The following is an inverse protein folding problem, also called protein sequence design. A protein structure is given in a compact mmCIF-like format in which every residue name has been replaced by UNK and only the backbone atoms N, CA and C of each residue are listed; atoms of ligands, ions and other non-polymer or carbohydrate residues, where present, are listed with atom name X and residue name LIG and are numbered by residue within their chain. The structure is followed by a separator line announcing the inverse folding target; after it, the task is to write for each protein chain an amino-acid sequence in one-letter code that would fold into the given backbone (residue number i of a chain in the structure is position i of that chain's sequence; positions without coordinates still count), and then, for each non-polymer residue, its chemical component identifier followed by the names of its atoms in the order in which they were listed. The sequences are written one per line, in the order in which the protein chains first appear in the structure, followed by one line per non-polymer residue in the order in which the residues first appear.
data_IF_558498500017
#
_entry.id   IF_558498500017
#
_cell.length_a   1.000
_cell.length_b   1.000
_cell.length_c   1.000
_cell.angle_alpha   90.00
_cell.angle_beta   90.00
_cell.angle_gamma   90.00
#
_symmetry.space_group_name_H-M   'P 1'
#
loop_
_entity.id
_entity.type
_entity.pdbx_description
1 polymer ?
#
# COMPACT_ATOMS: atom_id res chain seq x y z
N UNK A 1 7.90 -6.96 -17.31
CA UNK A 1 8.28 -8.22 -16.04
C UNK A 1 9.60 -7.06 -15.77
N UNK A 2 10.45 -6.89 -16.63
CA UNK A 2 11.72 -5.99 -15.76
C UNK A 2 11.33 -4.47 -15.28
N UNK A 3 10.45 -3.44 -15.69
CA UNK A 3 9.64 -2.48 -14.92
C UNK A 3 9.19 -2.93 -13.65
N UNK A 4 8.91 -3.61 -13.46
CA UNK A 4 8.50 -3.91 -11.88
C UNK A 4 9.60 -4.84 -10.83
N UNK A 5 10.54 -5.27 -11.69
CA UNK A 5 11.97 -5.75 -10.79
C UNK A 5 12.70 -4.46 -10.69
N UNK A 6 12.87 -3.76 -11.86
CA UNK A 6 13.65 -2.43 -11.34
C UNK A 6 12.90 -1.17 -10.34
N UNK A 7 11.56 -1.84 -10.72
CA UNK A 7 10.57 -1.07 -9.14
C UNK A 7 10.90 -1.34 -7.83
N UNK A 8 10.70 -2.60 -7.65
CA UNK A 8 11.23 -3.53 -6.40
C UNK A 8 12.53 -2.93 -5.77
N UNK A 9 13.88 -3.13 -6.78
CA UNK A 9 14.85 -2.89 -6.46
C UNK A 9 14.99 -1.56 -6.01
N UNK A 10 14.55 -0.71 -6.28
CA UNK A 10 14.14 0.82 -6.07
C UNK A 10 13.76 0.74 -4.72
N UNK A 11 12.60 0.39 -4.35
CA UNK A 11 11.68 0.90 -3.55
C UNK A 11 12.70 -0.24 -2.55
N UNK A 12 13.60 -1.50 -2.29
CA UNK A 12 14.22 -1.85 -1.02
C UNK A 12 15.11 -0.78 -1.15
N UNK A 13 16.19 0.09 -1.89
CA UNK A 13 16.65 1.02 -1.93
C UNK A 13 15.99 2.36 -1.33
N UNK A 14 15.34 2.77 -1.09
CA UNK A 14 14.15 3.68 -0.61
C UNK A 14 14.08 3.47 0.87
N UNK A 15 13.80 2.18 1.27
CA UNK A 15 13.95 1.55 2.62
C UNK A 15 14.82 1.71 3.51
N UNK A 16 16.53 1.68 2.56
CA UNK A 16 17.81 1.77 2.94
C UNK A 16 18.13 3.22 3.55
N UNK A 17 17.37 3.55 2.35
CA UNK A 17 17.62 5.51 2.68
C UNK A 17 17.35 6.34 4.11
N UNK A 18 17.94 7.29 4.61
CA UNK A 18 17.98 8.09 5.57
C UNK A 18 16.35 8.40 6.09
N UNK A 19 15.60 8.60 4.96
CA UNK A 19 14.37 9.34 4.84
C UNK A 19 12.67 8.31 4.79
N UNK A 20 13.66 6.96 4.23
CA UNK A 20 12.58 5.76 3.91
C UNK A 20 11.33 6.47 3.18
N UNK A 21 10.63 5.22 3.10
CA UNK A 21 9.50 5.29 1.98
C UNK A 21 8.53 6.22 2.91
N UNK A 22 7.40 7.12 2.08
CA UNK A 22 6.21 7.57 2.54
C UNK A 22 4.97 6.71 1.91
N UNK A 23 4.26 7.42 2.34
CA UNK A 23 2.55 7.18 1.61
C UNK A 23 2.55 6.68 0.53
N UNK A 24 3.55 7.76 -0.33
CA UNK A 24 2.85 7.71 -1.74
C UNK A 24 4.16 6.52 -2.38
N UNK A 25 5.21 6.52 -1.67
CA UNK A 25 5.74 5.50 -2.06
C UNK A 25 5.51 3.95 -1.95
N UNK A 26 4.37 3.79 -0.98
CA UNK A 26 3.93 2.71 -0.85
C UNK A 26 2.86 2.67 -1.54
N UNK A 27 2.08 3.20 -1.77
CA UNK A 27 0.89 3.93 -3.02
C UNK A 27 1.42 3.40 -4.76
N UNK A 28 2.37 3.65 -4.92
CA UNK A 28 3.06 3.35 -6.14
C UNK A 28 3.66 2.63 -6.36
N UNK A 29 4.47 1.35 -5.34
CA UNK A 29 4.67 0.39 -5.39
C UNK A 29 3.82 -0.57 -5.09
N UNK A 30 2.49 -0.38 -4.70
CA UNK A 30 0.93 -1.00 -5.09
C UNK A 30 0.64 -0.78 -6.71
N UNK A 31 0.46 -0.24 -7.03
CA UNK A 31 0.41 0.31 -8.01
C UNK A 31 1.03 -0.69 -9.15
N UNK A 32 2.64 -0.46 -8.77
CA UNK A 32 3.38 -1.81 -9.79
C UNK A 32 3.29 -2.83 -10.11
N UNK A 33 2.29 -3.64 -8.96
CA UNK A 33 1.82 -4.89 -8.96
C UNK A 33 0.78 -4.98 -10.01
N UNK A 34 0.43 -4.01 -10.66
CA UNK A 34 -0.66 -3.90 -12.10
C UNK A 34 0.03 -4.31 -13.21
N UNK A 35 1.46 -4.19 -12.57
CA UNK A 35 1.79 -4.93 -14.32
C UNK A 35 2.26 -6.40 -13.98
N UNK A 36 2.05 -6.62 -13.22
CA UNK A 36 2.52 -8.15 -13.09
C UNK A 36 0.88 -8.73 -13.41
N UNK A 37 0.65 -10.45 -13.85
CA UNK A 37 -0.37 -10.88 -14.91
C UNK A 37 -1.71 -10.87 -13.41
N UNK A 38 -2.95 -10.60 -13.53
CA UNK A 38 -3.69 -10.62 -12.97
C UNK A 38 -4.29 -11.83 -12.15
N UNK A 39 -4.19 -11.94 -11.02
CA UNK A 39 -4.33 -12.69 -10.20
C UNK A 39 -3.25 -14.08 -10.04
N UNK A 40 -2.38 -13.70 -10.25
CA UNK A 40 -1.02 -14.21 -10.41
C UNK A 40 -0.69 -14.58 -9.18
N UNK A 41 -0.07 -15.46 -8.71
CA UNK A 41 0.77 -15.65 -7.18
C UNK A 41 1.25 -14.38 -6.66
N UNK A 42 2.67 -14.02 -8.02
CA UNK A 42 3.76 -13.17 -7.22
C UNK A 42 2.69 -11.98 -7.78
N UNK A 43 1.81 -11.74 -7.74
CA UNK A 43 0.87 -10.06 -7.49
C UNK A 43 0.47 -10.44 -6.30
N UNK A 44 -0.47 -11.15 -6.13
CA UNK A 44 -1.22 -11.45 -4.80
C UNK A 44 -0.20 -10.88 -3.59
N UNK A 45 1.13 -11.90 -3.83
CA UNK A 45 2.15 -11.97 -2.61
C UNK A 45 2.50 -10.64 -2.41
N UNK A 46 3.08 -9.90 -3.28
CA UNK A 46 3.62 -8.85 -3.50
C UNK A 46 3.11 -7.65 -2.83
N UNK A 47 1.68 -7.72 -3.40
CA UNK A 47 0.62 -6.50 -3.10
C UNK A 47 0.12 -6.89 -1.38
N UNK A 48 -0.18 -7.75 -1.28
CA UNK A 48 -0.29 -8.05 0.36
C UNK A 48 0.87 -7.55 0.98
N UNK A 49 2.20 -8.11 0.78
CA UNK A 49 3.45 -7.94 1.44
C UNK A 49 3.84 -6.62 1.72
N UNK A 50 3.28 -5.67 0.43
CA UNK A 50 3.95 -4.40 0.43
C UNK A 50 2.86 -3.79 1.14
N UNK A 51 1.21 -4.03 1.30
CA UNK A 51 0.21 -3.36 2.27
C UNK A 51 0.57 -3.51 3.91
N UNK A 52 0.79 -5.10 4.28
CA UNK A 52 1.69 -5.06 5.36
C UNK A 52 2.67 -4.29 5.74
N UNK A 53 3.50 -3.94 4.82
CA UNK A 53 4.74 -3.33 5.40
C UNK A 53 4.28 -1.72 5.23
N UNK A 54 3.37 -1.22 4.55
CA UNK A 54 2.64 -0.04 5.11
C UNK A 54 1.84 0.02 6.58
N UNK A 55 0.95 -1.25 6.65
CA UNK A 55 0.20 -0.87 7.76
C UNK A 55 1.27 -0.73 9.23
N UNK A 56 2.64 -1.62 9.32
CA UNK A 56 4.32 -1.45 9.88
C UNK A 56 4.37 -0.53 9.95
N UNK A 57 4.16 0.13 8.81
CA UNK A 57 5.24 1.65 9.43
C UNK A 57 4.16 3.02 9.10
N UNK A 58 2.91 3.01 9.13
CA UNK A 58 1.66 3.68 9.82
C UNK A 58 1.54 4.64 8.70
N UNK A 59 1.86 4.51 7.77
CA UNK A 59 1.42 5.17 6.42
C UNK A 59 0.45 4.97 5.59
N UNK A 60 -0.67 4.14 6.22
CA UNK A 60 -1.82 3.63 5.22
C UNK A 60 -2.88 5.19 4.76
N UNK A 61 -3.50 5.01 3.81
CA UNK A 61 -4.20 6.03 3.61
C UNK A 61 -5.10 5.04 3.01
N UNK A 62 -6.46 5.77 2.59
CA UNK A 62 -7.56 5.02 1.68
C UNK A 62 -7.12 4.89 0.07
N UNK A 63 -6.47 5.66 -0.37
CA UNK A 63 -6.27 5.20 -1.07
C UNK A 63 -4.93 3.49 -1.33
N UNK A 64 -4.78 3.78 -0.47
CA UNK A 64 -3.54 2.30 -0.53
C UNK A 64 -4.58 1.42 -0.09
N UNK A 65 -5.93 1.35 0.95
CA UNK A 65 -6.80 -0.40 0.70
C UNK A 65 -7.49 -0.02 -0.58
N UNK A 66 -7.62 0.87 -0.96
CA UNK A 66 -8.60 0.61 -2.56
C UNK A 66 -7.84 -0.03 -3.68
N UNK A 67 -6.67 0.30 -3.56
CA UNK A 67 -5.55 0.23 -4.19
C UNK A 67 -5.14 -1.53 -4.12
N UNK A 68 -5.03 -1.86 -3.04
CA UNK A 68 -5.27 -3.41 -2.33
C UNK A 68 -6.23 -4.10 -2.95
N UNK A 69 -7.35 -3.38 -2.71
CA UNK A 69 -9.16 -4.11 -2.89
C UNK A 69 -8.89 -4.58 -4.63
N UNK A 70 -8.51 -3.78 -5.60
CA UNK A 70 -8.39 -3.87 -7.07
C UNK A 70 -7.80 -4.91 -7.30
N UNK A 71 -6.26 -5.40 -6.30
CA UNK A 71 -4.95 -5.96 -6.54
C UNK A 71 -5.47 -7.80 -6.02
N UNK A 72 -6.23 -7.84 -5.56
CA UNK A 72 -6.23 -9.23 -4.83
C UNK A 72 -7.64 -9.90 -4.30
N UNK A 73 -7.48 -11.08 -4.49
CA UNK A 73 -8.62 -11.28 -4.35
C UNK A 73 -9.48 -11.27 -2.90
N UNK A 74 -10.49 -11.32 -2.73
CA UNK A 74 -11.29 -10.95 -1.66
C UNK A 74 -10.78 -11.32 -0.43
N UNK A 75 -10.95 -13.04 -0.47
CA UNK A 75 -10.06 -13.33 0.64
C UNK A 75 -9.01 -13.15 1.07
N UNK A 76 -8.05 -12.47 0.36
CA UNK A 76 -6.58 -11.96 0.96
C UNK A 76 -6.79 -10.68 1.03
N UNK A 77 -7.19 -9.92 0.84
CA UNK A 77 -7.90 -8.86 1.17
C UNK A 77 -8.75 -8.28 2.64
N UNK A 78 -9.46 -9.64 2.80
CA UNK A 78 -9.93 -9.73 3.64
C UNK A 78 -8.96 -10.13 5.30
N UNK A 79 -8.43 -11.31 4.70
CA UNK A 79 -7.28 -11.67 5.53
C UNK A 79 -6.31 -10.53 5.56
N UNK A 80 -6.02 -9.91 5.08
CA UNK A 80 -4.94 -8.48 5.42
C UNK A 80 -5.23 -7.30 6.09
N UNK A 81 -6.91 -7.13 5.75
CA UNK A 81 -7.70 -6.00 6.41
C UNK A 81 -8.48 -6.09 7.76
N UNK A 82 -8.77 -7.49 7.90
CA UNK A 82 -10.07 -7.89 8.95
C UNK A 82 -11.19 -7.50 8.42
N UNK A 83 -11.55 -6.47 7.25
CA UNK A 83 -12.91 -6.19 7.09
C UNK A 83 -13.40 -6.58 5.61
N UNK A 84 -14.25 -7.06 5.37
CA UNK A 84 -14.99 -7.32 4.02
C UNK A 84 -14.84 -6.25 3.07
N UNK A 85 -14.80 -6.62 1.51
CA UNK A 85 -14.67 -5.90 0.65
C UNK A 85 -15.66 -4.98 0.00
N UNK A 86 -16.80 -5.05 0.62
CA UNK A 86 -17.86 -3.86 0.38
C UNK A 86 -18.17 -3.23 1.55
N UNK A 87 -17.22 -3.12 3.02
CA UNK A 87 -17.09 -2.61 3.93
C UNK A 87 -16.30 -1.16 4.10
N UNK A 88 -16.96 -0.14 4.30
CA UNK A 88 -16.38 0.74 4.63
C UNK A 88 -14.96 0.54 5.59
N UNK A 89 -13.94 0.99 5.61
CA UNK A 89 -13.12 0.22 6.85
C UNK A 89 -12.51 2.13 7.04
N UNK A 90 -12.50 1.77 8.47
CA UNK A 90 -11.90 2.94 9.18
C UNK A 90 -10.74 2.20 9.57
N UNK A 91 -10.00 3.38 8.83
CA UNK A 91 -8.45 3.10 8.66
C UNK A 91 -7.92 3.17 10.55
N UNK A 92 -7.17 2.27 11.06
CA UNK A 92 -6.70 1.66 12.39
C UNK A 92 -5.61 2.65 12.43
N UNK A 93 -5.73 3.72 13.84
CA UNK A 93 -4.81 4.76 14.34
C UNK A 93 -3.50 4.26 13.81
N UNK A 94 -2.82 2.95 14.29
CA UNK A 94 -1.44 2.37 14.40
C UNK A 94 -1.25 2.24 12.61
N UNK A 95 -2.38 1.97 12.04
CA UNK A 95 -1.40 1.97 10.19
C UNK A 95 -1.91 3.26 9.69
N UNK A 96 -1.95 4.69 10.36
CA UNK A 96 -1.62 5.94 9.62
C UNK A 96 -1.27 6.80 10.32
N UNK A 97 -0.77 6.26 12.24
CA UNK A 97 0.09 7.06 13.05
C UNK A 97 1.29 7.85 11.89
N UNK A 98 1.67 7.62 11.49
CA UNK A 98 2.54 8.48 10.59
C UNK A 98 2.24 9.21 9.40
N UNK A 99 1.30 8.95 9.19
CA UNK A 99 0.50 10.40 7.84
C UNK A 99 0.59 11.97 8.58
N UNK A 100 1.22 12.42 7.43
CA UNK A 100 1.27 13.64 7.47
C UNK A 100 0.32 14.29 7.05
N UNK A 101 -0.61 14.83 8.08
CA UNK A 101 -1.86 15.57 8.27
C UNK A 101 -1.57 16.64 7.05
N UNK A 102 -2.29 17.02 6.33
CA UNK A 102 -2.21 18.11 5.31
C UNK A 102 -3.14 18.92 6.15
N UNK A 103 -2.19 20.08 6.74
CA UNK A 103 -2.86 21.33 7.84
C UNK A 103 -3.74 22.06 6.49
N UNK A 104 -4.71 21.93 6.62
CA UNK A 104 -5.91 22.88 6.10
C UNK A 104 -5.68 24.28 6.13
N UNK A 105 -4.55 24.81 5.10
CA UNK A 105 -4.66 26.80 5.61
C UNK A 105 -5.97 26.90 4.99
N UNK A 106 -6.79 27.42 6.05
CA UNK A 106 -7.97 28.04 5.98
C UNK A 106 -7.43 29.59 5.41
N UNK A 107 -7.71 29.29 4.64
CA UNK A 107 -8.08 31.12 3.81
C UNK A 107 -8.87 31.65 4.45
N UNK A 108 -8.39 32.62 5.68
CA UNK A 108 -9.24 34.06 6.07
C UNK A 108 -9.60 34.92 5.06
#
# INVERSE_FOLDING_TARGET
QKAFETSIKLFNEVCKSKTGPDTFTYCNLLRVCELLPPKSEKRISVARATFLKCCKAGLVIDDTVAILRGLVPSEVFEAATGHTVDSFIIIPFEWSRNVKQKKTRNRH
#
